data_IF_436213074750
#
_entry.id   IF_436213074750
#
_cell.length_a   1.000
_cell.length_b   1.000
_cell.length_c   1.000
_cell.angle_alpha   90.00
_cell.angle_beta   90.00
_cell.angle_gamma   90.00
#
_symmetry.space_group_name_H-M   'P 1'
#
loop_
_entity.id
_entity.type
_entity.pdbx_description
1 polymer ?
#
# COMPACT_ATOMS: atom_id res chain seq x y z
N UNK A 1 -12.18 -22.33 17.81
CA UNK A 1 -12.40 -20.98 18.09
C UNK A 1 -11.87 -19.61 18.51
N UNK A 2 -11.27 -19.09 17.26
CA UNK A 2 -10.60 -17.63 17.41
C UNK A 2 -11.40 -17.04 17.75
N UNK A 3 -10.81 -16.55 19.04
CA UNK A 3 -12.08 -14.78 19.69
C UNK A 3 -11.94 -14.21 18.54
N UNK A 4 -13.01 -13.43 18.57
CA UNK A 4 -12.83 -12.09 17.59
C UNK A 4 -12.13 -10.99 17.64
N UNK A 5 -11.40 -10.22 16.75
CA UNK A 5 -10.82 -9.41 16.58
C UNK A 5 -11.43 -8.53 17.01
N UNK A 6 -11.18 -7.24 18.31
CA UNK A 6 -11.13 -6.16 18.83
C UNK A 6 -10.54 -5.30 18.17
N UNK A 7 -11.57 -4.35 17.27
CA UNK A 7 -10.82 -3.31 16.08
C UNK A 7 -9.43 -2.89 16.13
N UNK A 8 -9.14 -2.61 17.55
CA UNK A 8 -7.37 -2.07 17.96
C UNK A 8 -6.57 -2.63 18.03
N UNK A 9 -6.32 -3.71 19.03
CA UNK A 9 -5.24 -4.49 19.66
C UNK A 9 -4.87 -5.61 18.99
N UNK A 10 -5.66 -6.47 18.27
CA UNK A 10 -5.00 -7.25 17.62
C UNK A 10 -4.38 -7.68 15.94
N UNK A 11 -4.81 -6.35 15.82
CA UNK A 11 -4.78 -6.63 14.21
C UNK A 11 -3.81 -6.39 13.81
N UNK A 12 -3.13 -5.28 14.45
CA UNK A 12 -1.60 -4.93 14.33
C UNK A 12 -0.71 -6.07 14.53
N UNK A 13 -0.65 -6.74 14.89
CA UNK A 13 0.26 -7.72 15.64
C UNK A 13 0.18 -8.99 14.22
N UNK A 14 -1.33 -9.53 13.98
CA UNK A 14 -1.65 -10.00 12.93
C UNK A 14 -1.10 -10.44 11.83
N UNK A 15 -0.23 -11.67 11.84
CA UNK A 15 0.83 -11.54 10.36
C UNK A 15 0.05 -12.59 9.23
N UNK A 16 -0.64 -13.03 9.97
CA UNK A 16 -1.35 -14.18 9.15
C UNK A 16 -2.57 -13.56 8.30
N UNK A 17 -3.27 -12.35 8.66
CA UNK A 17 -4.49 -11.55 8.34
C UNK A 17 -5.65 -12.58 8.59
N UNK A 18 -5.88 -13.18 9.25
CA UNK A 18 -6.86 -14.30 9.88
C UNK A 18 -8.34 -12.75 9.93
N UNK A 19 -7.78 -11.80 10.84
CA UNK A 19 -8.63 -10.51 10.97
C UNK A 19 -9.38 -10.06 9.62
N UNK A 20 -9.09 -10.42 8.11
CA UNK A 20 -9.47 -10.24 7.19
C UNK A 20 -10.95 -10.57 6.94
N UNK A 21 -10.63 -12.06 7.09
CA UNK A 21 -12.24 -12.57 7.15
C UNK A 21 -12.76 -13.02 7.66
N UNK A 22 -12.75 -12.79 9.32
CA UNK A 22 -12.94 -12.67 10.61
C UNK A 22 -13.76 -11.43 10.11
N UNK A 23 -13.95 -10.29 9.94
CA UNK A 23 -14.40 -8.92 9.38
C UNK A 23 -15.28 -8.77 8.29
N UNK A 24 -14.43 -9.23 7.70
CA UNK A 24 -15.49 -8.69 6.10
C UNK A 24 -15.56 -9.95 5.37
N UNK A 25 -15.76 -11.21 6.03
CA UNK A 25 -15.70 -12.13 4.84
C UNK A 25 -14.89 -13.46 4.77
N UNK A 26 -15.41 -14.53 4.01
CA UNK A 26 -14.84 -15.87 3.56
C UNK A 26 -14.06 -15.21 1.98
N UNK A 27 -15.06 -14.86 1.32
CA UNK A 27 -14.27 -14.08 -0.02
C UNK A 27 -13.12 -13.69 0.26
N UNK A 28 -12.52 -12.97 1.55
CA UNK A 28 -10.88 -12.32 1.46
C UNK A 28 -10.10 -13.20 1.93
N UNK A 29 -10.54 -14.85 2.18
CA UNK A 29 -9.41 -15.92 2.26
C UNK A 29 -8.69 -15.90 1.32
N UNK A 30 -8.47 -15.89 -0.03
CA UNK A 30 -7.68 -15.98 -0.92
C UNK A 30 -6.37 -14.59 -0.23
N UNK A 31 -6.88 -13.37 -0.59
CA UNK A 31 -5.90 -12.27 0.11
C UNK A 31 -5.25 -12.53 1.04
N UNK A 32 -6.11 -13.03 2.45
CA UNK A 32 -4.77 -12.96 3.51
C UNK A 32 -3.88 -14.18 3.72
N UNK A 33 -4.28 -15.29 2.68
CA UNK A 33 -3.33 -16.37 2.30
C UNK A 33 -2.06 -15.97 1.44
N UNK A 34 -2.29 -15.02 0.61
CA UNK A 34 -1.29 -14.13 -0.22
C UNK A 34 -0.55 -13.12 0.90
N UNK A 35 -0.95 -12.55 1.11
CA UNK A 35 -0.69 -11.56 2.14
C UNK A 35 0.18 -12.39 3.12
N UNK A 36 0.14 -13.78 4.12
CA UNK A 36 0.52 -14.52 4.82
C UNK A 36 1.92 -14.57 4.20
N UNK A 37 1.74 -15.62 3.01
CA UNK A 37 2.76 -15.69 1.88
C UNK A 37 3.74 -14.70 1.67
N UNK A 38 3.49 -13.81 1.30
CA UNK A 38 4.18 -12.91 0.66
C UNK A 38 5.05 -12.04 2.53
N UNK A 39 4.34 -11.89 3.21
CA UNK A 39 5.39 -11.01 4.19
C UNK A 39 6.41 -12.40 4.90
N UNK A 40 6.02 -13.54 4.70
CA UNK A 40 7.06 -14.54 5.08
C UNK A 40 8.33 -14.51 4.48
N UNK A 41 8.38 -13.97 2.96
CA UNK A 41 9.38 -14.05 2.03
C UNK A 41 10.34 -12.44 2.17
N UNK A 42 9.61 -11.86 3.30
CA UNK A 42 10.38 -10.41 3.70
C UNK A 42 10.75 -10.34 4.69
N UNK A 43 12.66 -9.85 4.45
CA UNK A 43 13.45 -10.42 5.54
C UNK A 43 13.78 -8.83 6.13
N UNK A 44 12.96 -7.47 5.31
CA UNK A 44 12.97 -6.17 5.84
C UNK A 44 12.06 -5.69 5.69
N UNK A 45 11.75 -4.31 6.00
CA UNK A 45 11.05 -3.87 6.83
C UNK A 45 9.31 -3.91 6.55
N UNK A 46 9.08 -5.85 7.56
CA UNK A 46 7.83 -6.43 7.77
C UNK A 46 6.77 -5.52 8.17
N UNK A 47 6.99 -4.36 9.51
CA UNK A 47 6.57 -3.32 10.14
C UNK A 47 5.68 -2.36 9.14
N UNK A 48 6.43 -1.89 8.31
CA UNK A 48 5.89 -0.70 7.28
C UNK A 48 5.69 -1.82 6.17
N UNK A 49 5.19 -3.21 5.53
CA UNK A 49 4.78 -3.63 4.49
C UNK A 49 3.64 -3.77 5.31
N UNK A 50 3.32 -4.66 6.19
CA UNK A 50 2.15 -5.34 6.88
C UNK A 50 0.81 -3.95 6.96
N UNK A 51 1.75 -2.63 7.43
CA UNK A 51 0.88 -1.81 7.72
C UNK A 51 0.22 -1.15 5.94
N UNK A 52 0.83 -1.20 5.25
CA UNK A 52 1.02 -1.09 3.92
C UNK A 52 -0.38 -2.18 3.42
N UNK A 53 -0.59 -3.29 3.75
CA UNK A 53 -1.68 -4.11 3.53
C UNK A 53 -2.43 -4.00 4.20
N UNK A 54 -2.73 -3.66 5.89
CA UNK A 54 -3.41 -3.22 6.38
C UNK A 54 -4.24 -1.89 6.28
N UNK A 55 -3.53 -1.32 5.37
CA UNK A 55 -4.27 -0.06 4.96
C UNK A 55 -5.12 -0.12 3.46
N UNK A 56 -4.25 -1.10 2.52
CA UNK A 56 -4.86 -1.47 1.25
C UNK A 56 -6.41 -2.33 1.64
N UNK A 57 -6.34 -2.95 2.43
CA UNK A 57 -7.79 -3.81 2.83
C UNK A 57 -8.61 -2.45 3.72
N UNK A 58 -8.15 -2.47 4.82
CA UNK A 58 -9.30 -1.37 5.74
C UNK A 58 -9.84 0.12 5.07
N UNK A 59 -8.71 0.71 4.18
CA UNK A 59 -9.54 1.87 3.67
C UNK A 59 -9.00 2.13 2.30
N UNK A 60 -9.02 1.07 1.39
CA UNK A 60 -9.26 1.18 0.06
C UNK A 60 -10.29 -0.07 -0.22
N UNK A 61 -9.53 -1.30 -0.42
CA UNK A 61 -10.50 -2.61 -1.04
C UNK A 61 -11.74 -2.72 -0.64
N UNK A 62 -11.62 -2.63 0.91
CA UNK A 62 -13.10 -2.64 1.31
C UNK A 62 -14.18 -1.97 1.53
N UNK A 63 -13.84 -0.28 1.70
CA UNK A 63 -14.58 0.96 1.80
C UNK A 63 -15.00 1.38 0.23
N UNK A 64 -14.32 0.88 -0.65
CA UNK A 64 -14.37 1.06 -2.37
C UNK A 64 -15.55 -0.24 -2.92
N UNK A 65 -15.55 -1.07 -1.90
CA UNK A 65 -16.05 -2.31 -2.99
C UNK A 65 -15.35 -3.11 -3.72
N UNK A 66 -14.42 -2.75 -3.48
CA UNK A 66 -13.02 -3.75 -5.18
C UNK A 66 -13.58 -5.09 -5.05
N UNK A 67 -13.16 -5.90 -5.70
CA UNK A 67 -13.29 -7.20 -6.48
C UNK A 67 -12.30 -8.23 -5.46
N UNK A 68 -13.11 -9.21 -4.63
CA UNK A 68 -12.53 -10.01 -3.84
C UNK A 68 -12.25 -10.80 -3.98
N UNK A 69 -12.12 -11.12 -5.26
CA UNK A 69 -11.20 -12.53 -5.92
C UNK A 69 -10.02 -11.69 -6.44
N UNK A 70 -8.88 -11.99 -6.09
CA UNK A 70 -7.85 -12.01 -6.32
C UNK A 70 -7.73 -11.55 -8.13
N UNK A 71 -7.91 -12.72 -8.86
CA UNK A 71 -8.22 -12.92 -10.01
C UNK A 71 -8.82 -11.69 -10.60
N UNK A 72 -10.12 -11.16 -10.23
CA UNK A 72 -10.96 -10.59 -10.79
C UNK A 72 -10.41 -8.91 -10.72
N UNK A 73 -9.44 -8.90 -9.28
CA UNK A 73 -8.67 -7.51 -8.87
C UNK A 73 -8.18 -7.06 -10.02
N UNK A 74 -6.81 -8.41 -10.47
CA UNK A 74 -5.59 -8.17 -11.56
C UNK A 74 -5.86 -8.16 -13.04
N UNK A 75 -7.47 -8.68 -12.76
CA UNK A 75 -8.10 -8.60 -14.62
C UNK A 75 -7.69 -7.16 -14.87
N UNK A 76 -6.71 -7.35 -16.42
CA UNK A 76 -6.69 -5.53 -17.08
C UNK A 76 -8.23 -4.81 -17.55
N UNK A 77 -9.04 -5.37 -17.81
CA UNK A 77 -10.35 -5.37 -17.47
C UNK A 77 -11.00 -4.39 -16.19
N UNK A 78 -10.94 -4.53 -15.56
CA UNK A 78 -11.27 -3.89 -14.14
C UNK A 78 -10.53 -3.27 -13.97
N UNK A 79 -11.60 -1.71 -13.38
CA UNK A 79 -11.30 -0.56 -13.35
C UNK A 79 -10.58 -0.81 -11.25
N UNK A 80 -9.33 -0.28 -11.63
CA UNK A 80 -8.96 -0.24 -10.13
C UNK A 80 -8.33 1.20 -9.58
N UNK A 81 -8.83 2.28 -8.94
CA UNK A 81 -8.73 3.43 -8.32
C UNK A 81 -7.27 3.73 -8.28
N UNK A 82 -6.44 4.90 -8.51
CA UNK A 82 -5.47 4.81 -8.00
C UNK A 82 -5.14 5.05 -6.86
N UNK A 83 -4.79 3.53 -5.79
CA UNK A 83 -4.20 3.84 -4.41
C UNK A 83 -3.58 4.60 -3.54
N UNK A 84 -2.18 5.59 -4.86
CA UNK A 84 -1.78 6.38 -4.33
C UNK A 84 -2.55 7.82 -3.98
N UNK A 85 -3.56 7.56 -5.08
CA UNK A 85 -4.70 9.24 -5.11
C UNK A 85 -5.13 9.07 -4.01
N UNK A 86 -5.99 7.95 -3.49
CA UNK A 86 -6.59 7.46 -2.53
C UNK A 86 -6.49 8.05 -1.30
N UNK A 87 -4.72 7.24 -1.28
CA UNK A 87 -4.21 7.46 -0.20
C UNK A 87 -3.62 8.91 0.59
N UNK A 88 -3.49 9.84 -0.85
CA UNK A 88 -3.33 11.32 -0.13
C UNK A 88 -4.58 12.15 0.01
N UNK A 89 -5.88 11.29 -0.46
CA UNK A 89 -6.59 12.54 -0.46
C UNK A 89 -7.33 13.14 0.63
N UNK A 90 -7.48 14.70 0.52
CA UNK A 90 -7.60 15.24 1.67
C UNK A 90 -8.77 15.65 2.34
N UNK A 91 -9.19 14.60 2.59
CA UNK A 91 -10.40 14.72 3.34
C UNK A 91 -10.25 14.84 4.93
N UNK A 92 -8.72 14.79 5.46
CA UNK A 92 -8.14 14.64 7.35
C UNK A 92 -6.90 15.46 6.70
N UNK A 93 -6.42 16.88 6.62
CA UNK A 93 -5.54 17.40 7.16
C UNK A 93 -4.32 17.61 5.90
N UNK A 94 -4.12 18.65 6.32
CA UNK A 94 -3.00 18.97 5.08
C UNK A 94 -1.50 17.86 5.00
N UNK A 95 -1.42 17.25 4.10
CA UNK A 95 -0.72 16.30 3.96
C UNK A 95 0.87 17.04 4.05
N UNK A 96 1.27 17.04 5.35
CA UNK A 96 2.56 17.18 5.22
C UNK A 96 3.22 16.63 4.49
N UNK A 97 5.17 17.12 4.48
CA UNK A 97 5.89 16.17 3.31
C UNK A 97 6.05 14.78 3.89
N UNK A 98 5.87 14.32 5.25
CA UNK A 98 5.96 12.94 6.06
C UNK A 98 4.43 12.20 5.28
N UNK A 99 3.52 12.53 5.49
CA UNK A 99 2.50 11.77 4.79
C UNK A 99 2.48 11.49 3.07
N UNK A 100 3.15 12.09 2.73
CA UNK A 100 3.24 12.12 1.11
C UNK A 100 4.26 10.64 0.87
N UNK A 101 5.44 11.32 1.74
CA UNK A 101 6.38 10.04 1.47
C UNK A 101 6.04 8.66 2.00
N UNK A 102 5.25 8.81 3.52
CA UNK A 102 5.02 7.52 3.52
C UNK A 102 4.32 6.97 2.52
N UNK A 103 2.82 7.88 2.02
CA UNK A 103 1.62 7.33 0.59
C UNK A 103 2.51 6.60 -0.28
N UNK A 104 3.87 7.49 -0.96
CA UNK A 104 4.36 6.82 -1.76
C UNK A 104 4.91 5.25 -1.48
N UNK A 105 6.19 5.38 -0.06
CA UNK A 105 6.27 3.99 0.14
C UNK A 105 5.02 3.18 0.44
N UNK A 106 4.24 3.46 1.16
CA UNK A 106 3.04 1.97 1.17
C UNK A 106 2.05 1.79 -0.13
N UNK A 107 2.52 2.32 -1.30
CA UNK A 107 2.01 2.20 -2.75
C UNK A 107 2.78 1.27 -3.46
N UNK A 108 4.26 1.97 -3.39
CA UNK A 108 5.21 1.13 -3.62
C UNK A 108 5.50 -0.86 -2.92
N UNK A 109 4.88 -0.43 -1.71
CA UNK A 109 4.83 -2.26 -1.36
C UNK A 109 3.83 -3.11 -1.67
N UNK A 110 2.84 -2.02 -2.04
CA UNK A 110 1.36 -2.34 -2.75
C UNK A 110 1.47 -3.04 -4.07
N UNK A 111 2.61 -2.22 -4.42
CA UNK A 111 3.10 -2.45 -5.93
C UNK A 111 4.10 -3.97 -6.09
N UNK A 112 5.14 -3.71 -5.53
CA UNK A 112 5.45 -5.39 -4.96
C UNK A 112 4.58 -6.38 -4.45
N UNK A 113 3.68 -6.20 -3.50
CA UNK A 113 2.60 -7.17 -3.46
C UNK A 113 1.79 -7.77 -4.43
N UNK A 114 1.39 -6.83 -4.99
CA UNK A 114 0.37 -7.14 -6.60
C UNK A 114 1.14 -7.38 -7.47
N UNK A 115 2.72 -7.66 -7.87
CA UNK A 115 3.22 -8.40 -8.44
C UNK A 115 3.43 -9.61 -7.93
N UNK A 116 3.95 -9.99 -7.01
CA UNK A 116 3.95 -11.23 -6.15
C UNK A 116 2.50 -11.88 -6.80
N UNK A 117 1.47 -11.51 -5.97
CA UNK A 117 0.63 -12.13 -6.69
C UNK A 117 -0.09 -12.48 -8.03
N UNK A 118 0.76 -11.85 -8.97
CA UNK A 118 0.54 -12.15 -10.15
C UNK A 118 1.47 -12.72 -10.78
N UNK A 119 2.74 -13.31 -10.22
CA UNK A 119 3.90 -14.34 -9.93
C UNK A 119 3.20 -15.46 -9.73
N UNK A 120 2.26 -15.75 -8.32
CA UNK A 120 1.37 -16.79 -7.53
C UNK A 120 0.44 -17.09 -8.15
N UNK A 121 -0.52 -16.28 -8.93
CA UNK A 121 -1.86 -16.58 -9.34
C UNK A 121 -1.50 -16.94 -10.85
N UNK A 122 -1.37 -16.66 -11.88
CA UNK A 122 -0.68 -16.15 -13.02
C UNK A 122 0.23 -16.76 -13.53
N UNK A 123 1.05 -16.84 -13.49
CA UNK A 123 2.86 -16.86 -13.55
C UNK A 123 2.84 -18.20 -14.32
N UNK A 124 2.91 -17.87 -15.42
CA UNK A 124 3.73 -19.14 -16.61
C UNK A 124 4.98 -19.27 -17.09
N UNK A 125 5.68 -20.46 -16.52
CA UNK A 125 7.01 -20.43 -17.15
C UNK A 125 6.92 -20.78 -18.40
N UNK A 126 7.61 -20.06 -19.61
CA UNK A 126 8.12 -20.28 -20.73
C UNK A 126 9.13 -20.90 -21.46
N UNK A 127 9.41 -21.75 -22.30
CA UNK A 127 10.19 -22.14 -22.89
C UNK A 127 11.32 -22.33 -22.50
N UNK A 128 12.01 -21.29 -21.84
CA UNK A 128 13.31 -20.99 -21.51
C UNK A 128 13.53 -20.87 -19.92
N UNK A 129 12.30 -21.16 -19.38
CA UNK A 129 12.41 -21.30 -17.78
C UNK A 129 11.76 -19.83 -16.98
N UNK A 130 11.80 -18.75 -17.97
CA UNK A 130 11.14 -17.47 -17.23
C UNK A 130 9.53 -17.35 -17.13
N UNK A 131 9.59 -16.63 -16.01
CA UNK A 131 8.10 -16.55 -15.32
C UNK A 131 7.23 -15.33 -16.34
N UNK A 132 6.10 -15.63 -16.90
CA UNK A 132 5.70 -14.78 -17.98
C UNK A 132 4.31 -14.65 -17.16
N UNK A 133 3.74 -13.03 -17.71
CA UNK A 133 2.35 -12.93 -16.54
C UNK A 133 1.04 -12.57 -18.28
N UNK A 134 0.63 -13.47 -17.86
CA UNK A 134 -0.53 -13.26 -19.22
C UNK A 134 -1.29 -12.36 -19.19
N UNK A 135 -1.26 -11.11 -20.73
CA UNK A 135 -1.80 -10.33 -21.50
C UNK A 135 -2.98 -9.68 -20.34
N UNK A 136 -3.96 -10.90 -20.60
CA UNK A 136 -4.94 -10.74 -19.47
C UNK A 136 -4.57 -10.02 -18.12
N UNK A 137 -3.47 -9.95 -17.60
CA UNK A 137 -3.69 -9.96 -16.07
C UNK A 137 -2.22 -8.50 -16.38
N UNK A 138 -2.79 -7.40 -15.16
CA UNK A 138 -1.79 -6.44 -14.81
C UNK A 138 -1.63 -6.23 -13.62
N UNK A 139 -0.35 -5.54 -13.22
CA UNK A 139 -0.65 -4.98 -11.42
C UNK A 139 -1.21 -3.47 -11.76
N UNK A 140 -2.38 -3.35 -11.39
CA UNK A 140 -2.78 -1.67 -11.50
C UNK A 140 -2.23 -0.36 -10.89
N UNK A 141 -0.87 -1.13 -10.17
CA UNK A 141 -0.45 -0.61 -9.36
C UNK A 141 0.57 0.11 -10.10
N UNK A 142 1.34 1.27 -10.35
CA UNK A 142 2.43 2.14 -11.03
C UNK A 142 3.36 2.17 -9.72
N UNK A 143 4.67 1.98 -9.75
CA UNK A 143 5.85 2.69 -9.39
C UNK A 143 5.96 4.50 -8.41
N UNK A 144 5.82 4.87 -7.72
CA UNK A 144 5.57 6.14 -7.82
C UNK A 144 6.73 6.61 -7.03
N UNK A 145 7.29 7.96 -7.77
CA UNK A 145 9.08 8.39 -7.56
C UNK A 145 8.72 9.16 -6.24
N UNK A 146 10.15 9.94 -5.73
CA UNK A 146 9.87 10.53 -4.92
C UNK A 146 10.23 11.95 -5.61
N UNK A 147 10.96 11.88 -6.53
CA UNK A 147 11.03 13.03 -7.51
C UNK A 147 9.98 14.49 -7.21
N UNK A 148 10.31 15.58 -7.54
CA UNK A 148 9.14 16.71 -6.60
C UNK A 148 8.90 16.68 -5.47
N UNK A 149 9.01 15.87 -4.50
CA UNK A 149 8.83 15.93 -2.96
C UNK A 149 9.38 17.61 -2.98
N UNK A 150 8.79 18.43 -3.05
CA UNK A 150 9.55 19.66 -2.38
C UNK A 150 9.37 19.60 -0.75
N UNK A 151 10.49 19.33 -0.38
CA UNK A 151 10.55 19.23 1.22
C UNK A 151 10.73 20.74 1.46
N UNK A 152 9.48 21.21 2.29
CA UNK A 152 10.10 22.88 2.40
C UNK A 152 10.60 22.45 3.32
N UNK A 153 11.94 22.65 3.02
CA UNK A 153 13.06 22.28 3.86
C UNK A 153 12.50 24.33 4.65
N UNK A 154 12.99 24.08 5.62
CA UNK A 154 12.25 25.30 6.39
C UNK A 154 13.61 25.93 6.74
N UNK A 155 14.27 26.73 5.55
CA UNK A 155 15.11 27.11 5.66
C UNK A 155 14.79 29.27 5.95
N UNK A 156 15.20 28.15 7.60
CA UNK A 156 14.81 29.84 8.63
C UNK A 156 15.53 30.67 8.11
N UNK A 157 14.82 31.66 6.80
CA UNK A 157 14.98 33.10 6.68
C UNK A 157 15.80 34.18 7.63
N UNK A 158 16.54 34.15 7.68
CA UNK A 158 17.86 34.79 8.85
C UNK A 158 16.76 36.37 8.61
N UNK A 159 16.19 36.66 9.60
CA UNK A 159 15.94 38.24 9.25
C UNK A 159 16.65 39.05 8.69
N UNK A 160 16.06 39.93 7.81
CA UNK A 160 16.11 40.59 6.95
C UNK A 160 16.85 42.05 7.38
N UNK A 161 18.59 41.90 7.39
CA UNK A 161 19.61 42.73 7.90
C UNK A 161 19.20 44.43 7.87
N UNK A 162 18.03 44.66 7.50
CA UNK A 162 16.95 46.25 7.55
C UNK A 162 17.01 46.37 9.10
N UNK A 163 16.56 45.05 10.05
CA UNK A 163 16.71 45.80 12.08
C UNK A 163 18.14 45.62 12.17
N UNK A 164 19.18 45.81 11.96
CA UNK A 164 20.46 46.29 12.76
C UNK A 164 21.54 47.46 12.83
N UNK A 165 20.31 48.38 12.06
CA UNK A 165 21.10 50.04 11.97
C UNK A 165 20.20 50.78 12.63
N UNK A 166 19.59 50.68 13.86
CA UNK A 166 18.84 51.21 14.27
C UNK A 166 19.19 51.30 16.05
N UNK A 167 20.20 50.72 16.58
CA UNK A 167 20.83 50.91 17.32
C UNK A 167 22.36 51.09 18.27
N UNK A 168 22.48 52.29 16.99
CA UNK A 168 24.25 52.80 17.43
C UNK A 168 24.06 54.64 17.34
#
# INVERSE_FOLDING_TARGET
MSKPYSPNNGITEDITFQWLTDMYGDEYRTWAKLSNRWLARQHKGLSSKKNALNRFYKSFMVPLNLASNPLTFIDRSTPVPDFFEEAINPSKSYIDPVGKRQAITYNNYLQQFLTYVLEELVGVEDDFGNLTIPHKYRNPFSIKRRTGLEVAETVRTPLPYKYIQELR
#
